data_IF_027131985028
#
_entry.id   IF_027131985028
#
_cell.length_a   1.000
_cell.length_b   1.000
_cell.length_c   1.000
_cell.angle_alpha   90.00
_cell.angle_beta   90.00
_cell.angle_gamma   90.00
#
_symmetry.space_group_name_H-M   'P 1'
#
loop_
_entity.id
_entity.type
_entity.pdbx_description
1 polymer ?
#
# COMPACT_ATOMS: atom_id res chain seq x y z
N UNK A 1 -25.37 -6.85 -26.61
CA UNK A 1 -25.59 -6.49 -25.54
C UNK A 1 -25.72 -6.89 -24.34
N UNK A 2 -26.65 -7.40 -24.30
CA UNK A 2 -26.45 -8.55 -22.59
C UNK A 2 -25.62 -9.24 -22.23
N UNK A 3 -24.73 -9.90 -22.80
CA UNK A 3 -23.24 -10.49 -22.67
C UNK A 3 -22.12 -9.45 -22.09
N UNK A 4 -22.20 -7.91 -22.90
CA UNK A 4 -21.30 -7.24 -22.50
C UNK A 4 -21.85 -6.45 -20.85
N UNK A 5 -22.67 -6.57 -20.72
CA UNK A 5 -23.63 -5.93 -19.76
C UNK A 5 -23.55 -7.08 -18.41
N UNK A 6 -23.58 -8.27 -18.63
CA UNK A 6 -23.14 -9.36 -17.41
C UNK A 6 -21.74 -9.44 -17.17
N UNK A 7 -20.70 -9.25 -18.41
CA UNK A 7 -18.95 -8.89 -18.18
C UNK A 7 -18.77 -7.81 -17.13
N UNK A 8 -19.51 -6.90 -17.71
CA UNK A 8 -19.50 -5.16 -16.57
C UNK A 8 -20.09 -5.46 -15.11
N UNK A 9 -20.92 -5.98 -15.14
CA UNK A 9 -21.37 -6.45 -13.63
C UNK A 9 -20.63 -7.19 -13.03
N UNK A 10 -19.84 -8.14 -13.47
CA UNK A 10 -18.97 -9.22 -13.10
C UNK A 10 -17.65 -8.53 -12.45
N UNK A 11 -17.45 -7.39 -13.56
CA UNK A 11 -16.37 -6.86 -12.67
C UNK A 11 -16.85 -6.15 -11.62
N UNK A 12 -17.72 -5.23 -11.76
CA UNK A 12 -17.97 -4.43 -10.91
C UNK A 12 -18.13 -5.04 -9.11
N UNK A 13 -18.68 -6.62 -9.16
CA UNK A 13 -18.93 -7.30 -8.46
C UNK A 13 -17.68 -7.72 -7.15
N UNK A 14 -16.43 -8.00 -8.34
CA UNK A 14 -15.31 -7.85 -8.06
C UNK A 14 -14.73 -7.13 -7.04
N UNK A 15 -15.49 -6.15 -8.06
CA UNK A 15 -14.68 -4.71 -7.01
C UNK A 15 -14.82 -4.32 -5.72
N UNK A 16 -16.20 -5.00 -5.75
CA UNK A 16 -17.17 -4.77 -4.55
C UNK A 16 -16.64 -5.92 -3.28
N UNK A 17 -16.32 -7.06 -4.17
CA UNK A 17 -15.43 -7.79 -2.92
C UNK A 17 -13.99 -7.56 -2.55
N UNK A 18 -13.58 -6.74 -3.20
CA UNK A 18 -12.42 -6.62 -3.03
C UNK A 18 -11.98 -5.34 -2.04
N UNK A 19 -13.22 -4.23 -2.36
CA UNK A 19 -13.31 -3.33 -1.28
C UNK A 19 -14.24 -3.55 0.11
N UNK A 20 -14.50 -4.89 0.25
CA UNK A 20 -15.60 -4.91 1.30
C UNK A 20 -14.64 -5.81 2.37
N UNK A 21 -13.62 -6.36 1.64
CA UNK A 21 -12.22 -7.39 2.44
C UNK A 21 -10.93 -6.26 2.63
N UNK A 22 -11.09 -5.19 1.79
CA UNK A 22 -9.65 -3.86 2.09
C UNK A 22 -10.30 -3.11 3.26
N UNK A 23 -11.79 -2.84 3.68
CA UNK A 23 -12.36 -2.11 4.85
C UNK A 23 -12.64 -2.96 6.06
N UNK A 24 -12.21 -4.20 5.76
CA UNK A 24 -11.79 -4.76 7.29
C UNK A 24 -10.46 -4.68 7.77
N UNK A 25 -9.15 -4.01 7.13
CA UNK A 25 -8.21 -4.02 7.44
C UNK A 25 -7.82 -2.07 7.88
N UNK A 26 -9.31 -1.46 7.48
CA UNK A 26 -9.32 0.20 7.67
C UNK A 26 -10.19 0.32 9.08
N UNK A 27 -9.82 -0.45 10.36
CA UNK A 27 -10.80 -0.07 11.09
C UNK A 27 -10.42 0.75 12.54
N UNK A 28 -9.03 1.43 12.46
CA UNK A 28 -8.67 2.64 13.22
C UNK A 28 -9.01 3.57 13.15
N UNK A 29 -8.86 4.72 14.10
CA UNK A 29 -9.23 6.19 13.67
C UNK A 29 -7.95 6.82 14.08
N UNK A 30 -6.56 6.20 13.86
CA UNK A 30 -5.40 6.28 14.21
C UNK A 30 -5.10 6.85 12.61
N UNK A 31 -4.97 8.27 12.66
CA UNK A 31 -4.24 8.94 11.85
C UNK A 31 -2.88 8.51 10.92
N UNK A 32 -2.99 8.56 9.33
CA UNK A 32 -1.99 8.24 8.63
C UNK A 32 -0.72 8.76 8.96
N UNK A 33 -0.23 8.44 8.51
CA UNK A 33 1.52 8.80 9.38
C UNK A 33 1.75 9.32 10.75
N UNK A 34 1.10 8.24 11.70
CA UNK A 34 1.56 8.42 13.30
C UNK A 34 2.36 8.48 13.70
N UNK A 35 3.80 9.66 13.36
CA UNK A 35 4.50 9.31 14.31
C UNK A 35 4.76 10.33 15.89
N UNK A 36 4.95 9.57 16.78
CA UNK A 36 4.62 10.36 18.42
C UNK A 36 6.05 9.93 18.80
N UNK A 37 6.65 11.41 19.17
CA UNK A 37 7.90 11.01 19.89
C UNK A 37 7.73 10.65 21.23
N UNK A 38 8.53 9.33 21.33
CA UNK A 38 8.46 8.66 22.37
C UNK A 38 7.89 8.04 22.84
N UNK A 39 7.19 7.66 21.80
CA UNK A 39 6.15 6.57 21.80
C UNK A 39 6.61 5.04 21.74
N UNK A 40 6.16 3.89 22.36
CA UNK A 40 7.02 2.77 22.60
C UNK A 40 6.25 2.15 20.80
N UNK A 41 6.90 1.86 20.12
CA UNK A 41 7.15 0.90 19.01
C UNK A 41 5.85 -0.24 19.06
N UNK A 42 5.09 -0.06 18.20
CA UNK A 42 3.93 -1.19 18.14
C UNK A 42 3.67 -1.77 16.77
N UNK A 43 4.06 -2.74 17.10
CA UNK A 43 3.63 -3.97 15.32
C UNK A 43 2.65 -3.54 15.10
N UNK A 44 2.17 -3.39 13.86
CA UNK A 44 0.79 -3.23 12.74
C UNK A 44 0.27 -4.91 13.42
N UNK A 45 -1.14 -4.40 13.24
CA UNK A 45 -1.68 -5.66 13.36
C UNK A 45 -1.70 -6.43 12.09
N UNK A 46 -1.25 -7.21 12.05
CA UNK A 46 -0.88 -8.49 10.85
C UNK A 46 -2.45 -8.77 9.78
N UNK A 47 -3.60 -8.99 11.12
CA UNK A 47 -4.76 -9.13 10.20
C UNK A 47 -5.74 -8.02 9.60
N UNK A 48 -5.26 -7.06 9.85
CA UNK A 48 -5.70 -5.28 9.01
C UNK A 48 -4.42 -5.33 8.16
N UNK A 49 -3.39 -5.48 7.63
CA UNK A 49 -2.50 -5.33 7.06
C UNK A 49 -3.05 -6.24 6.21
N UNK A 50 -3.31 -7.88 6.24
CA UNK A 50 -3.13 -8.56 5.22
C UNK A 50 -4.94 -8.62 4.31
N UNK A 51 -5.69 -8.03 5.19
CA UNK A 51 -7.09 -7.90 5.04
C UNK A 51 -7.08 -6.56 4.05
N UNK A 52 -6.32 -5.60 3.91
CA UNK A 52 -5.96 -4.35 3.30
C UNK A 52 -5.33 -4.51 2.05
N UNK A 53 -4.50 -5.49 1.94
CA UNK A 53 -3.59 -5.80 0.96
C UNK A 53 -4.16 -6.49 -0.19
N UNK A 54 -5.08 -7.73 0.52
CA UNK A 54 -5.09 -8.31 -0.21
C UNK A 54 -6.88 -8.15 -0.64
N UNK A 55 -8.13 -7.44 -0.48
CA UNK A 55 -8.42 -6.73 -1.09
C UNK A 55 -7.94 -5.23 -2.20
N UNK A 56 -7.20 -4.61 -1.95
CA UNK A 56 -6.66 -3.76 -2.65
C UNK A 56 -6.27 -4.93 -4.24
N UNK A 57 -5.17 -5.94 -3.68
CA UNK A 57 -4.81 -6.63 -4.78
C UNK A 57 -6.45 -7.38 -5.81
N UNK A 58 -6.89 -7.78 -5.49
CA UNK A 58 -8.79 -8.22 -5.65
C UNK A 58 -9.09 -6.82 -7.10
N UNK A 59 -8.98 -5.55 -5.81
CA UNK A 59 -9.45 -4.52 -7.00
C UNK A 59 -8.13 -4.13 -8.29
N UNK A 60 -7.45 -4.52 -8.10
CA UNK A 60 -6.06 -4.58 -8.87
C UNK A 60 -5.79 -5.13 -10.28
N UNK A 61 -6.60 -6.40 -9.92
CA UNK A 61 -6.01 -7.52 -10.78
C UNK A 61 -7.66 -7.46 -12.06
N UNK A 62 -8.46 -5.77 -11.59
CA UNK A 62 -9.75 -5.68 -12.79
C UNK A 62 -9.73 -4.48 -12.90
N UNK A 63 -8.60 -3.35 -12.48
CA UNK A 63 -8.89 -2.09 -12.77
C UNK A 63 -7.50 -1.58 -13.28
N UNK A 64 -6.48 -2.54 -13.28
CA UNK A 64 -4.77 -2.15 -14.37
C UNK A 64 -5.10 -3.46 -15.12
N UNK A 65 -4.39 -2.54 -15.96
CA UNK A 65 -3.52 -3.82 -17.41
C UNK A 65 -2.25 -4.23 -17.30
N UNK A 66 -1.97 -5.35 -18.27
CA UNK A 66 -1.18 -6.27 -17.96
C UNK A 66 0.33 -5.10 -17.75
N UNK A 67 0.23 -4.09 -18.69
CA UNK A 67 1.35 -3.17 -18.75
C UNK A 67 1.08 -2.05 -18.42
N UNK A 68 0.40 -1.65 -17.33
CA UNK A 68 0.27 -0.73 -16.53
C UNK A 68 0.86 -0.59 -14.65
N UNK A 69 1.94 0.14 -14.92
CA UNK A 69 2.56 0.35 -13.51
C UNK A 69 3.76 -0.58 -13.58
N UNK A 70 4.68 -0.24 -13.19
CA UNK A 70 5.85 -1.38 -12.83
C UNK A 70 6.46 -1.48 -10.97
N UNK A 71 6.54 -2.55 -10.53
CA UNK A 71 6.27 -2.76 -8.74
C UNK A 71 8.16 -2.72 -8.86
N UNK A 72 8.38 -2.36 -9.90
CA UNK A 72 10.35 -2.50 -9.59
C UNK A 72 11.09 -0.44 -9.78
N UNK A 73 9.69 0.20 -10.30
CA UNK A 73 10.46 1.62 -10.23
C UNK A 73 10.96 1.99 -8.88
N UNK A 74 12.08 2.42 -9.07
CA UNK A 74 12.74 2.99 -7.68
C UNK A 74 13.46 4.20 -8.82
N UNK A 75 13.86 5.04 -7.97
CA UNK A 75 15.04 6.43 -8.36
C UNK A 75 16.16 6.39 -7.32
N UNK A 76 15.55 6.02 -5.95
CA UNK A 76 16.64 6.54 -4.77
C UNK A 76 17.57 4.95 -4.45
N UNK A 77 18.68 5.41 -4.28
CA UNK A 77 19.86 4.05 -3.82
C UNK A 77 19.41 2.86 -3.24
N UNK A 78 19.90 2.09 -3.09
CA UNK A 78 20.12 0.90 -2.38
C UNK A 78 20.42 1.16 -0.68
N UNK A 79 21.19 2.30 -0.38
CA UNK A 79 21.39 2.76 0.88
C UNK A 79 19.66 2.99 1.68
N UNK A 80 19.61 4.09 0.67
CA UNK A 80 18.25 4.80 0.99
C UNK A 80 17.44 4.06 1.65
N UNK A 81 17.42 2.93 0.46
CA UNK A 81 15.59 2.32 0.08
C UNK A 81 16.03 1.51 1.75
N UNK A 82 16.96 0.55 1.86
CA UNK A 82 17.39 -0.28 3.04
C UNK A 82 17.19 1.00 4.27
N UNK A 83 17.84 2.02 4.19
CA UNK A 83 17.41 3.03 6.04
C UNK A 83 16.15 3.13 6.00
N UNK A 84 14.70 3.24 5.23
CA UNK A 84 13.79 3.58 5.48
C UNK A 84 13.22 2.19 6.19
N UNK A 85 13.44 1.06 6.59
CA UNK A 85 13.18 -0.07 7.20
C UNK A 85 13.07 0.66 8.81
N UNK A 86 14.12 1.23 8.95
CA UNK A 86 14.18 1.75 10.76
C UNK A 86 13.34 2.44 10.90
N UNK A 87 12.69 3.25 10.34
CA UNK A 87 11.25 4.16 10.38
C UNK A 87 10.13 2.91 11.05
N UNK A 88 10.45 1.52 10.74
CA UNK A 88 9.29 0.38 10.99
C UNK A 88 10.13 -0.50 12.26
N UNK A 89 11.24 0.15 12.65
CA UNK A 89 11.94 -0.37 13.79
C UNK A 89 11.53 -0.32 15.08
N UNK A 90 12.72 0.04 16.13
CA UNK A 90 12.50 0.36 17.82
C UNK A 90 11.72 1.90 17.82
N UNK A 91 10.81 2.21 18.47
CA UNK A 91 11.34 3.97 18.86
C UNK A 91 12.80 4.85 18.75
N UNK A 92 13.50 4.08 19.10
CA UNK A 92 15.05 5.40 18.74
C UNK A 92 15.91 4.69 17.62
N UNK A 93 15.33 3.78 16.05
CA UNK A 93 15.94 3.32 15.09
C UNK A 93 15.39 4.74 13.77
N UNK A 94 14.16 5.53 13.99
CA UNK A 94 13.41 6.54 13.37
C UNK A 94 14.75 8.23 13.55
N UNK A 95 14.91 8.51 12.44
CA UNK A 95 15.66 9.82 12.13
C UNK A 95 15.09 10.63 11.01
N UNK A 96 15.16 11.76 11.31
CA UNK A 96 14.91 12.95 10.03
C UNK A 96 15.37 12.54 8.59
N UNK A 97 16.52 11.74 8.70
CA UNK A 97 17.33 11.16 7.47
C UNK A 97 16.10 9.65 6.74
N UNK A 98 15.59 9.04 7.84
CA UNK A 98 14.86 8.01 7.45
C UNK A 98 13.88 8.24 6.60
N UNK A 99 12.82 9.20 7.46
CA UNK A 99 11.63 10.21 7.18
C UNK A 99 12.06 10.71 5.26
N UNK A 100 13.43 11.53 5.33
CA UNK A 100 13.42 12.01 4.30
C UNK A 100 13.82 11.38 3.04
N UNK A 101 14.25 10.27 3.08
CA UNK A 101 14.39 9.00 2.53
C UNK A 101 12.92 7.99 1.91
N UNK A 102 12.13 8.13 2.93
CA UNK A 102 11.02 7.29 3.06
C UNK A 102 10.11 8.32 1.59
N UNK A 103 10.00 9.98 2.15
CA UNK A 103 9.39 10.67 1.35
C UNK A 103 9.95 11.12 -0.08
N UNK A 104 11.47 10.87 -0.13
CA UNK A 104 11.93 10.60 -1.82
C UNK A 104 11.86 9.59 -2.18
N UNK A 105 11.70 7.98 -1.70
CA UNK A 105 11.28 6.83 -2.56
C UNK A 105 10.03 6.71 -2.65
N UNK A 106 8.97 7.80 -2.33
CA UNK A 106 7.37 7.83 -2.68
C UNK A 106 6.86 8.59 -3.46
N UNK A 107 7.75 10.22 -3.56
CA UNK A 107 7.79 11.13 -4.58
C UNK A 107 8.09 10.71 -6.04
N UNK A 108 9.42 9.52 -5.67
CA UNK A 108 9.98 9.04 -7.66
C UNK A 108 8.92 8.10 -8.28
N UNK A 109 7.92 7.37 -7.45
CA UNK A 109 7.10 6.40 -8.20
C UNK A 109 5.64 6.89 -8.40
N UNK A 110 4.98 6.47 -9.41
CA UNK A 110 3.57 7.05 -9.71
C UNK A 110 2.38 5.91 -8.68
N UNK A 111 1.11 6.36 -9.25
CA UNK A 111 0.36 5.55 -8.44
C UNK A 111 -0.09 4.44 -8.78
N UNK A 112 0.09 4.12 -9.73
CA UNK A 112 0.18 2.93 -10.40
C UNK A 112 1.58 2.02 -10.32
N UNK A 113 2.36 2.60 -9.90
CA UNK A 113 3.68 1.92 -9.25
C UNK A 113 3.51 1.12 -8.43
N UNK A 114 2.77 2.30 -7.43
CA UNK A 114 2.96 1.42 -5.90
C UNK A 114 1.64 0.15 -5.96
N UNK A 115 0.35 0.88 -6.40
CA UNK A 115 -0.89 -0.20 -6.50
C UNK A 115 0.18 -1.96 -7.05
N UNK A 116 1.01 -1.54 -8.50
CA UNK A 116 1.32 -2.86 -8.92
C UNK A 116 2.38 -3.61 -8.02
N UNK A 117 3.23 -2.84 -6.86
CA UNK A 117 3.74 -3.28 -5.60
C UNK A 117 2.98 -4.34 -4.76
N UNK A 118 1.99 -3.79 -4.74
CA UNK A 118 0.90 -4.53 -3.55
C UNK A 118 0.32 -5.81 -4.14
N UNK A 119 -0.15 -5.42 -5.39
CA UNK A 119 -0.42 -6.75 -6.38
C UNK A 119 0.64 -8.12 -6.06
#
# INVERSE_FOLDING_TARGET
>A
MKVKVEEFIGKISKIEEGAKEASKGATTNTIIGNAVKDQEAVPADAASVNSLVKGIKTIVEVVLKNDEGNAEVTKTGNTEQKSIGKLLGKKDDGTEAHAAAASASIGAVSGTDMLQAID
#
